data_IF_420188625438
#
_entry.id   IF_420188625438
#
_cell.length_a   1.000
_cell.length_b   1.000
_cell.length_c   1.000
_cell.angle_alpha   90.00
_cell.angle_beta   90.00
_cell.angle_gamma   90.00
#
_symmetry.space_group_name_H-M   'P 1'
#
loop_
_entity.id
_entity.type
_entity.pdbx_description
1 polymer ?
#
# COMPACT_ATOMS: atom_id res chain seq x y z
N UNK A 1 10.99 3.32 -14.67
CA UNK A 1 10.99 4.62 -13.07
C UNK A 1 9.82 4.19 -12.71
N UNK A 2 8.19 3.93 -13.31
CA UNK A 2 7.35 3.84 -12.38
C UNK A 2 7.36 2.70 -11.67
N UNK A 3 7.77 1.53 -12.18
CA UNK A 3 7.96 0.03 -11.43
C UNK A 3 8.53 0.22 -10.00
N UNK A 4 9.76 1.58 -9.80
CA UNK A 4 10.52 1.47 -8.85
C UNK A 4 9.34 1.35 -7.58
N UNK A 5 8.55 2.66 -7.96
CA UNK A 5 7.67 2.98 -6.25
C UNK A 5 6.58 1.94 -5.93
N UNK A 6 5.96 1.26 -7.40
CA UNK A 6 5.04 0.32 -7.21
C UNK A 6 5.92 -1.22 -6.37
N UNK A 7 7.43 -1.82 -6.84
CA UNK A 7 7.67 -2.47 -6.39
C UNK A 7 8.30 -2.25 -5.24
N UNK A 8 8.45 -1.29 -4.49
CA UNK A 8 8.76 -0.73 -2.96
C UNK A 8 7.64 -0.71 -2.37
N UNK A 9 6.26 -0.66 -2.39
CA UNK A 9 5.09 -0.54 -1.92
C UNK A 9 4.63 -1.92 -1.78
N UNK A 10 4.56 -2.74 -3.37
CA UNK A 10 4.05 -3.79 -2.69
C UNK A 10 4.79 -4.77 -2.11
N UNK A 11 6.64 -4.63 -1.97
CA UNK A 11 7.69 -4.85 -1.13
C UNK A 11 6.95 -4.62 0.76
N UNK A 12 6.68 -3.20 0.89
CA UNK A 12 6.66 -2.84 1.96
C UNK A 12 5.10 -3.51 2.80
N UNK A 13 4.23 -3.51 1.49
CA UNK A 13 2.79 -3.81 2.32
C UNK A 13 2.88 -5.52 2.15
N UNK A 14 3.74 -6.19 1.78
CA UNK A 14 3.95 -7.77 1.65
C UNK A 14 4.99 -7.69 2.99
N UNK A 15 5.71 -7.41 3.26
CA UNK A 15 6.39 -7.75 4.45
C UNK A 15 5.96 -6.85 5.68
N UNK A 16 4.45 -6.36 5.73
CA UNK A 16 3.98 -5.48 7.07
C UNK A 16 2.87 -6.98 7.25
N UNK A 17 2.96 -7.38 8.76
CA UNK A 17 1.99 -8.27 9.14
C UNK A 17 0.48 -7.55 9.63
N UNK A 18 0.78 -5.83 9.46
CA UNK A 18 -0.68 -5.12 9.60
C UNK A 18 -1.28 -4.39 8.26
N UNK A 19 -2.81 -3.86 7.89
CA UNK A 19 -2.45 -3.00 7.06
C UNK A 19 -1.92 -1.50 7.47
N UNK A 20 -2.02 -1.15 6.37
CA UNK A 20 -0.66 0.46 6.62
C UNK A 20 -2.00 1.08 6.10
N UNK A 21 -2.04 2.55 6.61
CA UNK A 21 -2.85 4.03 5.81
C UNK A 21 -1.80 4.66 4.76
N UNK A 22 -2.68 5.05 4.13
CA UNK A 22 -1.61 5.63 2.88
C UNK A 22 -0.29 6.49 3.00
N UNK A 23 -0.88 7.55 4.36
CA UNK A 23 0.40 8.15 5.06
C UNK A 23 1.36 7.46 5.32
N UNK A 24 1.23 6.35 6.27
CA UNK A 24 2.44 5.80 6.83
C UNK A 24 3.37 5.33 5.48
N UNK A 25 2.41 4.49 4.00
CA UNK A 25 2.87 4.12 2.92
C UNK A 25 4.29 4.78 2.06
N UNK A 26 3.61 6.59 2.07
CA UNK A 26 3.92 7.40 1.60
C UNK A 26 5.27 7.60 2.56
N UNK A 27 5.09 8.23 4.00
CA UNK A 27 6.46 8.16 4.29
C UNK A 27 8.10 7.75 4.81
N UNK A 28 7.06 5.92 5.01
CA UNK A 28 8.41 4.96 4.50
C UNK A 28 8.79 4.98 3.10
N UNK A 29 8.16 4.52 2.13
CA UNK A 29 8.78 5.33 0.53
C UNK A 29 9.75 6.34 0.59
N UNK A 30 8.99 7.44 1.12
CA UNK A 30 9.89 8.99 1.21
C UNK A 30 10.99 8.38 1.27
N UNK A 31 11.46 7.88 2.94
CA UNK A 31 12.49 7.56 3.36
C UNK A 31 13.46 6.39 3.09
N UNK A 32 12.58 5.53 2.13
CA UNK A 32 13.67 4.33 1.47
C UNK A 32 14.55 5.11 -0.03
N UNK A 33 13.94 5.79 -0.74
CA UNK A 33 13.94 6.59 -2.26
C UNK A 33 14.66 7.77 -1.68
N UNK A 34 14.32 8.26 -1.06
CA UNK A 34 15.14 9.87 -1.28
C UNK A 34 15.01 10.70 -2.00
N UNK A 35 13.69 10.23 -2.61
CA UNK A 35 13.06 11.31 -4.12
C UNK A 35 12.11 12.40 -3.84
N UNK A 36 12.46 13.63 -4.01
CA UNK A 36 11.33 14.75 -3.93
C UNK A 36 10.43 14.43 -4.89
N UNK A 37 10.37 13.39 -5.90
CA UNK A 37 8.83 13.37 -6.68
C UNK A 37 7.82 12.73 -6.00
N UNK A 38 8.10 11.90 -4.54
CA UNK A 38 7.48 10.91 -4.29
C UNK A 38 6.12 12.00 -3.63
N UNK A 39 5.26 11.84 -4.42
CA UNK A 39 3.52 12.76 -3.74
C UNK A 39 3.09 11.25 -2.36
N UNK A 40 2.07 11.98 -2.32
CA UNK A 40 0.72 11.07 -1.76
C UNK A 40 -0.10 10.81 -2.93
N UNK A 41 -0.09 11.48 -4.03
CA UNK A 41 -1.43 11.33 -5.20
C UNK A 41 -0.42 10.60 -5.58
N UNK A 42 0.89 10.43 -6.24
CA UNK A 42 1.12 9.23 -6.93
C UNK A 42 1.61 8.17 -5.96
N UNK A 43 1.88 7.86 -4.76
CA UNK A 43 1.38 6.79 -3.59
C UNK A 43 -0.16 6.42 -3.90
N UNK A 44 -0.68 7.36 -3.84
CA UNK A 44 -2.41 6.66 -3.86
C UNK A 44 -2.65 6.18 -5.33
N UNK A 45 -2.21 6.06 -6.26
CA UNK A 45 -2.25 6.49 -8.08
C UNK A 45 -1.85 5.05 -7.47
N UNK A 46 -0.32 4.64 -7.35
CA UNK A 46 0.11 3.36 -7.31
C UNK A 46 -0.57 2.12 -6.66
N UNK A 47 -0.84 2.50 -5.68
CA UNK A 47 -1.70 1.60 -4.93
C UNK A 47 -3.08 1.19 -5.14
N UNK A 48 -3.87 1.69 -5.95
CA UNK A 48 -5.01 1.86 -7.06
C UNK A 48 -4.59 0.66 -8.10
N UNK A 49 -3.61 1.18 -8.81
CA UNK A 49 -3.15 0.02 -9.65
C UNK A 49 -2.92 -1.44 -9.13
N UNK A 50 -2.57 -1.58 -8.09
CA UNK A 50 -1.66 -2.92 -7.27
C UNK A 50 -2.64 -2.84 -7.13
N UNK A 51 -3.82 -2.71 -6.42
CA UNK A 51 -4.90 -3.21 -5.98
C UNK A 51 -6.14 -3.72 -7.44
N UNK A 52 -6.08 -3.27 -8.14
CA UNK A 52 -6.45 -3.27 -9.37
C UNK A 52 -6.31 -4.22 -10.17
N UNK A 53 -4.92 -4.50 -10.01
CA UNK A 53 -3.97 -5.91 -10.14
C UNK A 53 -3.90 -7.41 -9.59
N UNK A 54 -5.11 -7.18 -8.39
CA UNK A 54 -5.24 -7.72 -7.33
C UNK A 54 -3.44 -8.16 -6.47
N UNK A 55 -2.39 -7.89 -6.83
CA UNK A 55 -1.69 -8.24 -5.96
C UNK A 55 -1.77 -7.58 -4.09
N UNK A 56 -2.22 -7.04 -3.89
CA UNK A 56 -2.69 -5.82 -2.93
C UNK A 56 -3.91 -6.14 -2.60
N UNK A 57 -4.87 -5.62 -1.30
CA UNK A 57 -6.04 -5.55 -1.28
C UNK A 57 -5.98 -3.93 -0.25
N UNK A 58 -7.00 -3.32 -0.68
CA UNK A 58 -7.43 -1.93 0.01
C UNK A 58 -8.58 -1.57 0.38
N UNK A 59 -8.93 -0.84 1.31
CA UNK A 59 -10.56 -0.46 1.54
C UNK A 59 -10.50 1.11 2.61
N UNK A 60 -11.99 1.30 1.80
CA UNK A 60 -11.71 3.07 2.39
C UNK A 60 -12.39 2.79 3.78
N UNK A 61 -11.77 3.17 4.98
CA UNK A 61 -12.91 3.15 6.11
C UNK A 61 -13.12 4.31 7.16
N UNK A 62 -13.86 4.88 7.64
CA UNK A 62 -14.68 6.00 8.14
C UNK A 62 -15.65 6.95 7.18
N UNK A 63 -16.78 7.58 8.50
CA UNK A 63 -17.38 8.08 6.94
C UNK A 63 -17.11 9.37 7.02
N UNK A 64 -17.39 10.31 6.27
CA UNK A 64 -16.96 11.35 5.65
C UNK A 64 -14.74 11.55 5.06
N UNK A 65 -14.51 11.71 6.40
CA UNK A 65 -13.09 11.97 6.38
C UNK A 65 -12.39 10.80 6.65
N UNK A 66 -12.57 9.44 6.01
CA UNK A 66 -12.29 8.14 6.54
C UNK A 66 -10.79 8.02 5.72
N UNK A 67 -9.95 7.21 6.19
CA UNK A 67 -8.88 6.41 5.85
C UNK A 67 -8.80 5.30 4.62
N UNK A 68 -7.97 5.33 3.70
CA UNK A 68 -7.26 4.30 2.76
C UNK A 68 -6.49 3.22 3.98
N UNK A 69 -6.78 2.30 4.02
CA UNK A 69 -6.08 1.34 4.27
C UNK A 69 -5.97 0.14 3.40
N UNK A 70 -4.26 -0.45 3.21
CA UNK A 70 -3.77 -1.36 2.06
C UNK A 70 -2.89 -2.45 2.79
N UNK A 71 -3.27 -3.87 2.49
CA UNK A 71 -2.47 -5.33 3.00
C UNK A 71 -2.42 -5.92 2.16
N UNK A 72 -1.26 -7.16 2.04
CA UNK A 72 -0.96 -7.84 1.08
C UNK A 72 -2.04 -8.59 1.05
N UNK A 73 -2.14 -9.19 -0.42
CA UNK A 73 -3.56 -10.71 -0.69
C UNK A 73 -3.39 -11.49 0.32
N UNK A 74 -1.83 -11.83 0.64
CA UNK A 74 -1.44 -13.20 1.73
C UNK A 74 -2.16 -12.68 2.80
N UNK A 75 -2.53 -11.60 3.50
CA UNK A 75 -2.70 -11.38 5.11
C UNK A 75 -3.75 -12.01 5.74
N UNK A 76 -4.64 -12.82 4.88
CA UNK A 76 -5.85 -13.09 5.55
C UNK A 76 -6.07 -14.67 4.91
N UNK A 77 -5.14 -15.01 4.10
CA UNK A 77 -4.86 -16.38 3.44
C UNK A 77 -4.52 -17.31 4.17
N UNK A 78 -4.24 -17.02 5.41
CA UNK A 78 -3.93 -17.86 6.62
C UNK A 78 -4.47 -18.28 7.27
N UNK A 79 -6.34 -18.07 7.64
CA UNK A 79 -7.32 -18.40 8.25
C UNK A 79 -7.75 -19.80 7.74
N UNK A 80 -7.56 -20.03 6.67
CA UNK A 80 -8.30 -21.46 6.21
C UNK A 80 -7.63 -22.38 5.93
N UNK A 81 -6.95 -22.90 6.79
CA UNK A 81 -6.00 -24.39 7.25
C UNK A 81 -6.42 -24.87 8.55
N UNK A 82 -7.89 -24.95 8.76
CA UNK A 82 -8.16 -25.92 9.76
C UNK A 82 -8.57 -27.12 8.79
#
# INVERSE_FOLDING_TARGET
>A
MDNLISNQILELINSSDEPLETKEIEEKIKDKIKHETVTRTKIFYRLNNLRGEGLIKGKFIGSGKGVWVWWGSKLFDKEIKQ
#
